data_IF_644922661423
#
_entry.id   IF_644922661423
#
_cell.length_a   1.000
_cell.length_b   1.000
_cell.length_c   1.000
_cell.angle_alpha   90.00
_cell.angle_beta   90.00
_cell.angle_gamma   90.00
#
_symmetry.space_group_name_H-M   'P 1'
#
loop_
_entity.id
_entity.type
_entity.pdbx_description
1 polymer ?
#
# COMPACT_ATOMS: atom_id res chain seq x y z
N UNK A 1 -9.60 -8.38 17.23
CA UNK A 1 -8.50 -9.43 17.31
C UNK A 1 -9.61 -10.28 16.07
N UNK A 2 -8.68 -10.47 15.14
CA UNK A 2 -8.98 -11.22 14.20
C UNK A 2 -8.45 -12.49 13.84
N UNK A 3 -10.05 -13.74 13.88
CA UNK A 3 -9.55 -15.15 13.81
C UNK A 3 -9.66 -15.45 12.50
N UNK A 4 -8.27 -16.50 12.04
CA UNK A 4 -8.36 -17.04 11.10
C UNK A 4 -8.58 -16.72 9.34
N UNK A 5 -9.83 -16.20 9.40
CA UNK A 5 -10.20 -15.09 7.74
C UNK A 5 -9.16 -13.95 8.41
N UNK A 6 -8.17 -14.00 9.21
CA UNK A 6 -7.10 -12.75 8.69
C UNK A 6 -6.23 -12.30 7.50
N UNK A 7 -6.31 -14.09 7.23
CA UNK A 7 -5.29 -14.17 6.27
C UNK A 7 -5.39 -13.77 4.58
N UNK A 8 -6.77 -13.74 4.27
CA UNK A 8 -7.16 -13.29 3.42
C UNK A 8 -7.20 -12.08 3.13
N UNK A 9 -7.59 -11.57 4.03
CA UNK A 9 -7.81 -9.61 4.36
C UNK A 9 -6.63 -9.07 4.13
N UNK A 10 -5.66 -9.45 5.29
CA UNK A 10 -3.92 -9.31 5.53
C UNK A 10 -3.49 -9.86 4.10
N UNK A 11 -3.81 -10.62 3.13
CA UNK A 11 -2.94 -11.01 1.88
C UNK A 11 -3.54 -9.45 0.94
N UNK A 12 -4.75 -8.99 0.82
CA UNK A 12 -5.21 -7.92 0.06
C UNK A 12 -4.82 -6.76 0.65
N UNK A 13 -4.88 -6.68 1.82
CA UNK A 13 -4.02 -5.08 2.30
C UNK A 13 -2.72 -5.14 2.21
N UNK A 14 -1.98 -6.54 2.11
CA UNK A 14 -0.16 -5.99 1.89
C UNK A 14 0.12 -5.75 0.27
N UNK A 15 -1.09 -6.20 -0.75
CA UNK A 15 -0.96 -6.04 -1.48
C UNK A 15 -1.11 -4.63 -2.63
N UNK A 16 -2.10 -3.94 -1.57
CA UNK A 16 -2.63 -2.55 -1.85
C UNK A 16 -1.70 -2.07 -0.91
N UNK A 17 -0.84 -2.33 -0.12
CA UNK A 17 0.35 -1.79 0.39
C UNK A 17 1.39 -1.54 -0.40
N UNK A 18 2.21 -2.66 -1.36
CA UNK A 18 2.92 -2.51 -2.53
C UNK A 18 2.74 -1.73 -3.33
N UNK A 19 1.25 -1.71 -4.05
CA UNK A 19 0.84 -0.97 -4.67
C UNK A 19 0.72 0.35 -4.58
N UNK A 20 0.60 0.64 -3.72
CA UNK A 20 0.75 2.04 -3.32
C UNK A 20 1.94 2.17 -3.03
N UNK A 21 2.59 1.94 -2.54
CA UNK A 21 4.35 1.99 -1.87
C UNK A 21 3.86 2.64 -0.34
N UNK A 22 2.78 1.94 0.47
CA UNK A 22 2.85 2.76 1.87
C UNK A 22 3.12 1.07 2.91
N UNK A 23 2.84 1.83 4.05
CA UNK A 23 3.01 0.59 4.77
C UNK A 23 1.47 -0.72 4.91
N UNK A 24 1.97 -1.44 5.24
CA UNK A 24 0.69 -2.25 6.25
C UNK A 24 -0.46 -1.43 6.43
N UNK A 25 -0.12 -1.08 7.55
CA UNK A 25 -0.84 -0.36 8.45
C UNK A 25 -1.85 0.91 7.96
N UNK A 26 -1.38 1.32 6.84
CA UNK A 26 -1.98 2.44 6.23
C UNK A 26 -2.93 1.61 5.21
N UNK A 27 -2.74 0.89 4.95
CA UNK A 27 -3.42 -0.55 3.78
C UNK A 27 -4.58 -0.34 4.62
N UNK A 28 -4.02 -0.84 5.94
CA UNK A 28 -5.32 -1.91 6.39
C UNK A 28 -6.47 -0.37 7.02
N UNK A 29 -5.80 0.33 7.51
CA UNK A 29 -6.50 1.86 7.65
C UNK A 29 -7.44 2.34 6.66
N UNK A 30 -6.63 2.42 5.64
CA UNK A 30 -7.59 3.08 4.01
C UNK A 30 -8.93 1.79 4.24
N UNK A 31 -8.47 0.74 4.50
CA UNK A 31 -9.80 0.23 3.82
C UNK A 31 -10.78 -0.27 4.86
N UNK A 32 -10.44 -0.26 6.48
CA UNK A 32 -11.18 -0.14 7.42
C UNK A 32 -12.02 1.30 7.44
N UNK A 33 -11.79 2.49 7.07
CA UNK A 33 -12.26 3.38 6.58
C UNK A 33 -13.73 3.16 5.52
N UNK A 34 -13.29 2.70 4.55
CA UNK A 34 -14.12 2.17 3.41
C UNK A 34 -14.90 1.19 3.95
N UNK A 35 -14.66 0.00 4.67
CA UNK A 35 -15.64 -0.67 5.13
C UNK A 35 -16.02 0.06 6.47
N UNK A 36 -16.11 1.03 7.58
CA UNK A 36 -17.29 1.79 8.15
C UNK A 36 -18.40 2.89 7.06
N UNK A 37 -17.57 2.77 5.86
CA UNK A 37 -18.49 3.92 5.57
C UNK A 37 -19.47 3.09 4.69
N UNK A 38 -19.28 2.07 4.08
CA UNK A 38 -20.02 0.75 3.51
C UNK A 38 -21.25 0.39 4.54
N UNK A 39 -20.91 0.26 6.00
CA UNK A 39 -21.26 -0.38 7.16
C UNK A 39 -20.91 -1.79 6.94
N UNK A 40 -20.24 -2.36 6.44
CA UNK A 40 -20.00 -4.13 5.89
C UNK A 40 -19.95 -4.39 7.27
N UNK A 41 -20.88 -5.80 7.93
CA UNK A 41 -20.93 -6.53 8.93
C UNK A 41 -20.29 -7.40 8.86
N UNK A 42 -20.21 -8.16 7.80
CA UNK A 42 -19.56 -9.61 7.61
C UNK A 42 -18.13 -9.65 7.35
N UNK A 43 -17.65 -10.73 7.53
CA UNK A 43 -16.12 -11.25 7.57
C UNK A 43 -16.22 -11.18 5.51
N UNK A 44 -17.15 -11.94 4.83
CA UNK A 44 -16.75 -11.53 3.73
C UNK A 44 -17.23 -10.29 2.76
N UNK A 45 -18.13 -9.47 3.40
CA UNK A 45 -18.54 -7.86 3.20
C UNK A 45 -17.38 -7.36 2.84
N UNK A 46 -16.30 -7.39 4.31
CA UNK A 46 -14.90 -6.32 4.68
C UNK A 46 -13.74 -7.57 3.80
N UNK A 47 -14.25 -8.46 3.26
CA UNK A 47 -13.10 -9.13 2.51
C UNK A 47 -13.73 -8.35 0.51
N UNK A 48 -14.63 -8.39 0.52
CA UNK A 48 -15.43 -7.43 -1.09
C UNK A 48 -15.07 -6.15 -1.12
N UNK A 49 -14.95 -5.65 0.49
CA UNK A 49 -14.67 -4.13 -0.02
C UNK A 49 -12.74 -3.78 0.13
N UNK A 50 -12.71 -4.81 0.97
CA UNK A 50 -10.82 -5.01 0.40
C UNK A 50 -10.28 -5.32 -0.99
N UNK A 51 -10.64 -6.11 -1.30
CA UNK A 51 -10.63 -6.02 -2.96
C UNK A 51 -11.18 -5.03 -4.04
N UNK A 52 -11.99 -4.29 -3.84
CA UNK A 52 -12.94 -3.58 -4.44
C UNK A 52 -12.17 -2.79 -4.39
N UNK A 53 -11.80 -2.12 -2.84
CA UNK A 53 -10.51 -1.32 -2.69
C UNK A 53 -9.03 -1.11 -3.44
N UNK A 54 -8.34 -2.53 -3.66
CA UNK A 54 -7.33 -2.96 -4.60
C UNK A 54 -7.77 -2.74 -6.35
N UNK A 55 -8.46 -3.38 -6.61
CA UNK A 55 -8.94 -2.88 -8.14
C UNK A 55 -8.84 -1.98 -8.33
N UNK A 56 -9.45 -0.45 -7.42
CA UNK A 56 -9.08 1.20 -7.79
C UNK A 56 -7.57 1.01 -7.61
N UNK A 57 -7.13 0.29 -6.36
CA UNK A 57 -5.24 0.97 -6.62
C UNK A 57 -4.89 0.27 -7.74
N UNK A 58 -4.82 -0.52 -8.48
CA UNK A 58 -4.41 -1.42 -9.59
C UNK A 58 -4.95 -0.36 -11.14
N UNK A 59 -6.30 0.37 -10.90
CA UNK A 59 -6.53 0.74 -11.93
C UNK A 59 -6.07 2.18 -11.88
N UNK A 60 -5.58 2.52 -10.35
CA UNK A 60 -4.62 3.92 -10.43
C UNK A 60 -3.20 4.08 -10.62
N UNK A 61 -3.03 2.63 -10.53
CA UNK A 61 -1.42 2.08 -10.61
C UNK A 61 -0.88 2.51 -12.26
N UNK A 62 -1.53 1.90 -12.95
CA UNK A 62 -1.51 2.31 -14.84
C UNK A 62 -1.06 3.71 -15.27
N UNK A 63 -1.87 4.80 -14.14
CA UNK A 63 -1.39 5.69 -14.43
C UNK A 63 0.10 6.56 -13.57
N UNK A 64 0.41 5.52 -12.41
CA UNK A 64 1.21 5.85 -11.79
C UNK A 64 2.94 5.23 -12.16
N UNK A 65 3.23 4.70 -13.70
CA UNK A 65 4.27 4.35 -14.11
C UNK A 65 4.90 5.80 -14.12
N UNK A 66 4.44 6.79 -14.15
CA UNK A 66 5.39 8.29 -14.41
C UNK A 66 6.36 8.54 -12.79
N UNK A 67 5.59 7.69 -11.76
CA UNK A 67 5.97 8.42 -10.14
C UNK A 67 7.34 7.18 -9.87
N UNK A 68 7.33 6.01 -10.51
CA UNK A 68 8.24 5.30 -9.99
C UNK A 68 9.42 5.52 -10.87
N UNK A 69 9.47 5.95 -12.09
CA UNK A 69 10.35 6.86 -12.95
C UNK A 69 11.12 7.92 -12.11
N UNK A 70 10.02 8.39 -11.19
CA UNK A 70 10.87 9.56 -10.02
C UNK A 70 11.64 9.50 -8.67
N UNK A 71 11.18 8.28 -8.24
CA UNK A 71 11.71 7.27 -7.42
C UNK A 71 13.29 6.88 -7.98
N UNK A 72 13.36 6.59 -8.85
CA UNK A 72 14.41 5.72 -9.71
C UNK A 72 15.49 6.47 -9.72
N UNK A 73 14.87 7.92 -10.45
CA UNK A 73 15.95 9.00 -10.45
C UNK A 73 16.24 9.98 -9.43
N UNK A 74 15.62 9.73 -8.22
CA UNK A 74 16.03 10.43 -7.28
C UNK A 74 17.30 9.67 -6.32
N UNK A 75 16.87 7.82 -6.61
CA UNK A 75 17.92 7.32 -5.71
C UNK A 75 19.01 6.99 -6.82
N UNK A 76 19.06 7.66 -8.03
CA UNK A 76 20.21 7.63 -8.82
C UNK A 76 21.04 8.75 -8.64
N UNK A 77 20.58 9.78 -7.80
CA UNK A 77 21.17 11.02 -7.45
C UNK A 77 22.14 10.79 -6.24
N UNK A 78 21.42 9.81 -4.97
CA UNK A 78 22.20 9.85 -4.20
C UNK A 78 23.39 9.14 -3.93
N UNK A 79 23.59 8.19 -5.15
CA UNK A 79 24.71 7.45 -4.72
C UNK A 79 26.10 8.64 -5.17
N UNK A 80 25.52 9.76 -5.94
CA UNK A 80 26.99 10.64 -5.94
C UNK A 80 27.45 11.45 -4.59
N UNK A 81 27.19 11.44 -3.60
CA UNK A 81 27.42 12.53 -2.05
C UNK A 81 28.01 11.31 -1.42
N UNK A 82 28.95 10.11 -1.41
CA UNK A 82 29.88 9.90 -0.62
C UNK A 82 30.75 10.99 -0.23
N UNK A 83 30.62 12.12 0.34
CA UNK A 83 31.58 13.09 0.82
C UNK A 83 32.06 12.26 2.19
N UNK A 84 32.80 11.31 1.96
CA UNK A 84 33.32 10.88 3.16
C UNK A 84 33.76 12.06 4.33
N UNK A 85 33.68 12.37 5.41
CA UNK A 85 34.16 12.87 6.91
C UNK A 85 35.71 12.49 7.11
N UNK A 86 36.60 12.67 6.56
CA UNK A 86 37.49 12.92 7.12
C UNK A 86 37.95 13.57 7.88
N UNK A 87 37.83 13.30 9.30
CA UNK A 87 38.14 13.96 10.51
C UNK A 87 40.03 13.97 10.46
N UNK A 88 40.11 15.00 10.54
CA UNK A 88 41.40 15.11 11.16
C UNK A 88 41.73 15.86 12.87
#
# INVERSE_FOLDING_TARGET
>A
MYSINDRQYLKICAEIAKLMSISLSSAKKKVEIQIAKEGSKTIQEKIQVAQNVLKICEKNDGDKLSSSRILDKLMETLDGEDNFLTED
#
